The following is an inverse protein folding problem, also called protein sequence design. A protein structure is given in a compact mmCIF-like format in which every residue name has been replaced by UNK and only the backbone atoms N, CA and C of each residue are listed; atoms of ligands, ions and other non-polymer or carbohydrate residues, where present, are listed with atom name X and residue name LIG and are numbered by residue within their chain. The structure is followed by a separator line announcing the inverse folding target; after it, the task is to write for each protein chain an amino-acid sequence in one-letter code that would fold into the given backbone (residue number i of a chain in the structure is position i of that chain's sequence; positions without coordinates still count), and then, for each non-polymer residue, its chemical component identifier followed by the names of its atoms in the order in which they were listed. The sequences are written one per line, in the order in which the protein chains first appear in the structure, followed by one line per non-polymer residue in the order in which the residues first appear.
data_IF_426098609130
#
_entry.id   IF_426098609130
#
_cell.length_a   1.000
_cell.length_b   1.000
_cell.length_c   1.000
_cell.angle_alpha   90.00
_cell.angle_beta   90.00
_cell.angle_gamma   90.00
#
_symmetry.space_group_name_H-M   'P 1'
#
loop_
_entity.id
_entity.type
_entity.pdbx_description
1 polymer ?
#
# COMPACT_ATOMS: atom_id res chain seq x y z
N UNK A 1 -6.28 18.47 -48.78
CA UNK A 1 -7.66 18.05 -48.02
C UNK A 1 -8.29 17.09 -47.71
N UNK A 2 -8.60 16.62 -46.34
CA UNK A 2 -9.89 16.06 -45.90
C UNK A 2 -10.24 15.70 -44.62
N UNK A 3 -10.36 16.54 -43.81
CA UNK A 3 -11.05 16.75 -42.39
C UNK A 3 -11.56 15.28 -41.99
N UNK A 4 -11.36 14.54 -40.17
CA UNK A 4 -12.38 14.23 -40.03
C UNK A 4 -12.11 14.22 -38.54
N UNK A 5 -12.99 15.05 -37.99
CA UNK A 5 -12.70 15.20 -36.37
C UNK A 5 -13.84 14.72 -36.09
N UNK A 6 -13.49 13.19 -34.85
CA UNK A 6 -15.04 12.44 -34.07
C UNK A 6 -14.84 13.02 -32.91
N UNK A 7 -15.63 13.78 -32.14
CA UNK A 7 -15.74 13.62 -30.88
C UNK A 7 -16.82 13.03 -30.40
N UNK A 8 -16.52 12.05 -29.84
CA UNK A 8 -17.30 11.36 -28.98
C UNK A 8 -18.15 11.40 -27.79
N UNK A 9 -19.02 12.10 -27.71
CA UNK A 9 -19.87 12.37 -26.58
C UNK A 9 -19.95 11.09 -25.54
N UNK A 10 -19.69 11.20 -24.41
CA UNK A 10 -20.42 10.29 -23.36
C UNK A 10 -21.15 10.91 -22.87
N UNK A 11 -22.63 9.81 -23.07
CA UNK A 11 -23.36 10.38 -21.88
C UNK A 11 -23.40 9.39 -20.19
N UNK A 12 -23.17 9.85 -19.19
CA UNK A 12 -23.60 9.86 -18.32
C UNK A 12 -25.19 9.85 -17.80
N UNK A 13 -25.63 8.47 -17.38
CA UNK A 13 -26.95 8.19 -17.09
C UNK A 13 -26.97 7.03 -15.80
N UNK A 14 -26.51 7.21 -14.43
CA UNK A 14 -27.58 6.78 -13.55
C UNK A 14 -28.25 5.49 -13.21
N UNK A 15 -27.26 4.96 -12.68
CA UNK A 15 -28.01 3.60 -11.87
C UNK A 15 -28.36 4.11 -10.45
N UNK A 16 -29.30 4.08 -10.38
CA UNK A 16 -30.00 4.88 -9.41
C UNK A 16 -30.44 3.21 -8.12
N UNK A 17 -29.89 3.30 -7.00
CA UNK A 17 -29.78 2.68 -5.55
C UNK A 17 -31.34 2.99 -5.16
N UNK A 18 -32.13 1.87 -5.42
CA UNK A 18 -33.64 2.22 -4.68
C UNK A 18 -33.41 1.72 -3.36
N UNK A 19 -33.19 2.45 -1.90
CA UNK A 19 -33.81 1.97 -0.97
C UNK A 19 -34.98 0.87 -1.02
N UNK A 20 -34.99 0.28 -0.01
CA UNK A 20 -36.02 -0.72 0.46
C UNK A 20 -35.96 -1.41 2.20
N UNK A 21 -36.33 -0.59 3.06
CA UNK A 21 -36.08 -1.32 4.41
C UNK A 21 -37.19 -2.31 4.71
N UNK A 22 -37.07 -2.76 5.87
CA UNK A 22 -38.02 -3.65 6.95
C UNK A 22 -38.09 -5.48 6.75
N UNK A 23 -38.65 -5.96 7.76
CA UNK A 23 -38.44 -6.17 8.99
C UNK A 23 -38.60 -7.40 9.22
N UNK A 24 -38.09 -8.30 10.27
CA UNK A 24 -38.65 -9.14 11.06
C UNK A 24 -38.17 -9.47 12.25
N UNK A 25 -39.23 -9.69 13.20
CA UNK A 25 -39.40 -10.14 14.54
C UNK A 25 -38.50 -11.27 15.40
N UNK A 26 -37.72 -10.97 16.69
CA UNK A 26 -38.21 -10.93 17.77
C UNK A 26 -38.08 -12.81 18.40
N UNK A 27 -37.14 -12.58 18.77
CA UNK A 27 -37.38 -13.93 20.29
C UNK A 27 -36.69 -15.07 19.73
N UNK A 28 -35.73 -16.08 20.71
CA UNK A 28 -35.65 -16.63 21.45
C UNK A 28 -34.10 -16.69 22.57
N UNK A 29 -34.43 -16.92 23.90
CA UNK A 29 -33.73 -16.56 24.70
C UNK A 29 -32.97 -18.38 25.14
N UNK A 30 -31.76 -18.26 25.19
CA UNK A 30 -31.02 -19.17 26.13
C UNK A 30 -29.82 -19.10 26.33
N UNK A 31 -28.89 -18.65 27.49
CA UNK A 31 -28.28 -18.65 27.76
C UNK A 31 -27.09 -20.13 28.21
N UNK A 32 -26.03 -20.77 27.82
CA UNK A 32 -25.37 -21.82 28.00
C UNK A 32 -23.95 -21.61 27.90
N UNK A 33 -23.36 -21.36 28.86
CA UNK A 33 -21.45 -21.27 29.29
C UNK A 33 -21.03 -22.16 28.03
N UNK A 34 -20.10 -21.81 27.57
CA UNK A 34 -19.02 -22.22 26.95
C UNK A 34 -17.82 -21.84 27.34
N UNK A 35 -17.11 -22.50 28.67
CA UNK A 35 -15.86 -22.17 29.03
C UNK A 35 -14.15 -23.28 28.21
N UNK A 36 -14.23 -22.88 27.23
CA UNK A 36 -12.93 -23.27 26.29
C UNK A 36 -11.83 -23.15 26.55
N UNK A 37 -11.36 -23.42 27.52
CA UNK A 37 -9.81 -23.91 28.02
C UNK A 37 -9.04 -23.52 26.86
N UNK A 38 -8.41 -22.74 26.10
CA UNK A 38 -7.59 -22.52 25.19
C UNK A 38 -6.06 -23.12 26.27
N UNK A 39 -5.49 -24.06 25.62
CA UNK A 39 -4.29 -24.48 25.72
C UNK A 39 -3.64 -24.63 24.98
N UNK A 40 -2.28 -23.10 25.50
CA UNK A 40 -1.05 -23.39 24.18
C UNK A 40 -0.23 -24.30 24.13
N UNK A 41 0.38 -25.06 23.24
CA UNK A 41 1.35 -25.60 23.39
C UNK A 41 3.01 -24.20 23.15
N UNK A 42 3.30 -24.64 24.30
CA UNK A 42 5.07 -24.06 24.40
C UNK A 42 5.86 -25.06 23.29
N UNK A 43 6.52 -24.85 22.58
CA UNK A 43 7.38 -25.46 22.07
C UNK A 43 8.89 -24.28 22.25
N UNK A 44 9.57 -24.55 22.91
CA UNK A 44 11.08 -24.43 23.03
C UNK A 44 11.91 -25.07 22.34
N UNK A 45 12.76 -24.41 21.12
CA UNK A 45 14.09 -25.23 20.67
C UNK A 45 14.92 -23.94 20.21
N UNK A 46 16.07 -24.38 21.12
CA UNK A 46 17.27 -23.42 20.50
C UNK A 46 18.04 -23.83 19.32
N UNK A 47 18.92 -23.04 18.97
CA UNK A 47 20.20 -23.28 18.54
C UNK A 47 20.09 -23.28 16.98
N UNK A 48 20.96 -23.27 15.55
CA UNK A 48 22.41 -21.54 16.17
C UNK A 48 22.57 -21.74 14.39
N UNK A 49 23.09 -20.28 13.98
CA UNK A 49 24.08 -20.09 13.12
C UNK A 49 24.43 -20.50 12.22
N UNK A 50 24.57 -19.70 10.84
CA UNK A 50 25.48 -19.70 9.97
C UNK A 50 25.91 -17.79 9.44
N UNK A 51 26.52 -17.45 9.44
CA UNK A 51 26.73 -15.65 9.05
C UNK A 51 27.14 -15.99 7.55
N UNK A 52 26.84 -14.68 7.06
CA UNK A 52 27.43 -13.52 6.16
C UNK A 52 26.99 -12.54 4.81
N UNK A 53 27.15 -11.30 5.67
CA UNK A 53 27.25 -10.68 5.42
C UNK A 53 26.53 -9.95 3.94
N UNK A 54 25.73 -9.55 4.15
CA UNK A 54 25.58 -7.99 3.49
C UNK A 54 25.14 -6.99 4.06
N UNK A 55 25.57 -5.78 4.49
CA UNK A 55 25.15 -5.08 5.36
C UNK A 55 24.11 -3.65 4.87
N UNK A 56 23.01 -4.00 4.68
CA UNK A 56 21.63 -3.36 4.47
C UNK A 56 21.21 -2.75 6.03
N UNK A 57 21.73 -1.54 6.52
CA UNK A 57 21.51 -0.98 7.64
C UNK A 57 20.06 -1.05 8.13
N UNK A 58 19.66 -1.87 8.20
CA UNK A 58 18.28 -1.70 8.85
C UNK A 58 17.92 -1.13 10.17
N UNK A 59 17.18 0.17 10.51
CA UNK A 59 17.20 0.78 11.24
C UNK A 59 16.48 -0.24 12.75
N UNK A 60 17.44 0.01 13.45
CA UNK A 60 16.97 -1.36 14.78
C UNK A 60 16.42 -0.34 15.63
N UNK A 61 15.04 -0.15 15.47
CA UNK A 61 13.54 0.14 15.55
C UNK A 61 12.54 -1.14 16.02
N UNK A 62 12.63 -1.35 16.95
CA UNK A 62 11.25 -2.11 17.13
C UNK A 62 10.02 -1.44 16.46
N UNK A 63 9.37 -2.11 15.61
CA UNK A 63 7.97 -2.63 14.97
C UNK A 63 7.21 -2.56 15.54
N UNK A 64 6.52 -1.44 15.84
CA UNK A 64 4.91 -0.87 16.41
C UNK A 64 3.95 -2.50 15.96
N UNK A 65 3.89 -3.11 17.09
CA UNK A 65 3.21 -4.55 16.91
C UNK A 65 1.75 -4.27 15.85
N UNK A 66 1.26 -3.50 16.25
CA UNK A 66 -0.11 -2.91 15.66
C UNK A 66 0.15 -2.47 13.71
N UNK A 67 1.14 -1.40 13.80
CA UNK A 67 1.86 -1.06 12.76
C UNK A 67 1.75 -2.75 11.70
N UNK A 68 2.86 -3.26 12.43
CA UNK A 68 2.90 -4.25 11.62
C UNK A 68 1.75 -5.14 11.15
N UNK A 69 0.93 -5.61 11.99
CA UNK A 69 -0.84 -5.86 12.15
C UNK A 69 -1.08 -5.18 10.72
N UNK A 70 -0.86 -4.22 10.73
CA UNK A 70 -1.87 -3.10 9.54
C UNK A 70 -0.81 -3.13 8.15
N UNK A 71 0.28 -3.37 8.19
CA UNK A 71 1.17 -3.60 6.80
C UNK A 71 0.39 -5.18 6.41
N UNK A 72 0.58 -6.24 7.27
CA UNK A 72 0.04 -7.46 7.08
C UNK A 72 -0.99 -7.49 6.26
N UNK A 73 -2.34 -6.43 6.62
CA UNK A 73 -3.19 -6.34 5.90
C UNK A 73 -3.20 -5.80 4.50
N UNK A 74 -2.13 -5.35 4.12
CA UNK A 74 -1.86 -4.72 2.88
C UNK A 74 -1.41 -6.07 1.79
N UNK A 75 -0.81 -7.15 2.58
CA UNK A 75 -0.34 -8.12 2.01
C UNK A 75 -1.22 -8.71 0.51
N UNK A 76 -2.58 -8.42 0.47
CA UNK A 76 -3.68 -9.06 0.08
C UNK A 76 -3.54 -8.02 -1.65
N UNK A 77 -3.45 -7.08 -1.10
CA UNK A 77 -3.03 -5.70 -2.62
C UNK A 77 -1.90 -5.70 -3.16
N UNK A 78 -1.02 -6.06 -2.30
CA UNK A 78 0.63 -6.10 -2.87
C UNK A 78 0.45 -7.42 -3.81
N UNK A 79 -0.04 -8.62 -3.41
CA UNK A 79 -0.40 -10.20 -4.16
C UNK A 79 -1.15 -9.75 -5.46
N UNK A 80 -2.07 -9.11 -5.44
CA UNK A 80 -3.47 -8.65 -6.45
C UNK A 80 -2.52 -7.47 -7.37
N UNK A 81 -1.36 -6.56 -6.73
CA UNK A 81 -0.72 -5.91 -7.52
C UNK A 81 0.70 -6.86 -8.53
N UNK A 82 1.11 -7.64 -7.51
CA UNK A 82 2.24 -8.57 -8.47
C UNK A 82 1.58 -9.44 -9.48
N UNK A 83 0.35 -9.64 -9.13
CA UNK A 83 -0.18 -10.31 -10.50
C UNK A 83 -0.66 -9.72 -11.67
N UNK A 84 -1.34 -8.34 -11.80
CA UNK A 84 -1.68 -7.38 -12.25
C UNK A 84 -0.74 -7.06 -13.05
N UNK A 85 0.60 -6.66 -12.30
CA UNK A 85 2.10 -6.05 -13.01
C UNK A 85 2.91 -7.18 -13.51
N UNK A 86 2.76 -8.44 -13.89
CA UNK A 86 3.86 -9.24 -13.42
C UNK A 86 4.41 -9.53 -14.72
N UNK A 87 3.98 -8.53 -15.46
CA UNK A 87 4.78 -8.29 -16.75
C UNK A 87 5.69 -6.88 -17.30
N UNK A 88 5.58 -5.72 -15.71
CA UNK A 88 6.72 -4.78 -15.68
C UNK A 88 7.52 -5.40 -14.65
N UNK A 89 7.13 -6.14 -13.33
CA UNK A 89 7.77 -6.06 -13.01
C UNK A 89 8.47 -7.83 -12.44
N UNK A 90 9.02 -7.63 -11.73
CA UNK A 90 9.43 -9.92 -11.51
C UNK A 90 9.44 -10.06 -9.79
N UNK A 91 9.10 -8.38 -9.50
CA UNK A 91 8.89 -8.85 -7.93
C UNK A 91 8.02 -7.53 -7.13
N UNK A 92 7.02 -7.49 -6.78
CA UNK A 92 7.07 -6.20 -5.24
C UNK A 92 6.87 -7.05 -4.50
N UNK A 93 6.91 -6.23 -2.96
CA UNK A 93 7.32 -6.51 -1.97
C UNK A 93 6.81 -5.36 -0.98
N UNK A 94 6.10 -5.27 0.29
CA UNK A 94 5.76 -4.40 1.06
C UNK A 94 5.89 -4.66 2.74
N UNK A 95 6.92 -4.00 3.47
CA UNK A 95 7.38 -4.53 4.72
C UNK A 95 7.21 -3.19 5.41
N UNK A 96 6.87 -3.67 6.89
CA UNK A 96 7.07 -2.37 7.51
C UNK A 96 8.51 -1.69 8.42
N UNK A 97 8.81 -0.71 8.19
CA UNK A 97 9.97 -0.26 9.36
C UNK A 97 9.61 0.44 9.56
N UNK A 98 10.72 0.43 11.15
CA UNK A 98 10.36 1.48 12.06
C UNK A 98 10.70 3.11 11.92
N UNK A 99 10.34 3.68 12.57
CA UNK A 99 8.95 4.07 13.34
C UNK A 99 7.51 3.70 13.22
N UNK A 100 7.30 3.92 11.96
CA UNK A 100 5.78 4.01 10.92
C UNK A 100 5.98 4.24 9.92
N UNK A 101 7.18 3.40 8.83
CA UNK A 101 7.53 3.53 7.50
C UNK A 101 6.51 2.12 6.67
N UNK A 102 5.86 2.11 5.89
CA UNK A 102 5.47 1.02 4.73
C UNK A 102 6.90 1.05 3.87
N UNK A 103 7.69 0.04 3.53
CA UNK A 103 8.73 0.12 2.63
C UNK A 103 8.12 -0.94 1.44
N UNK A 104 7.73 -0.43 0.25
CA UNK A 104 7.49 -1.03 -1.15
C UNK A 104 8.43 -1.21 -2.07
N UNK A 105 8.92 -2.09 -2.52
CA UNK A 105 9.95 -2.32 -2.97
C UNK A 105 9.57 -3.11 -4.55
N UNK A 106 9.90 -2.45 -6.19
CA UNK A 106 9.32 -2.87 -7.33
C UNK A 106 10.60 -2.99 -7.46
N UNK A 107 10.67 -4.58 -8.37
CA UNK A 107 11.86 -4.84 -9.19
C UNK A 107 11.49 -4.96 -10.34
N UNK A 108 11.79 -4.41 -11.06
CA UNK A 108 11.50 -4.49 -12.82
C UNK A 108 12.15 -5.53 -13.08
N UNK A 109 11.30 -6.30 -14.43
CA UNK A 109 11.56 -7.29 -14.98
C UNK A 109 13.08 -6.97 -15.57
N UNK A 110 12.76 -6.23 -16.48
CA UNK A 110 13.90 -6.11 -17.75
C UNK A 110 14.83 -4.99 -17.02
N UNK A 111 15.93 -4.52 -17.92
CA UNK A 111 16.94 -3.09 -17.60
C UNK A 111 16.23 -2.40 -18.41
N UNK A 112 15.84 -1.26 -17.44
CA UNK A 112 15.06 0.15 -17.67
C UNK A 112 16.21 1.40 -17.96
N UNK A 113 15.77 2.14 -18.58
CA UNK A 113 16.33 3.40 -17.99
C UNK A 113 15.28 4.83 -17.93
N UNK A 114 15.29 5.20 -16.59
CA UNK A 114 14.40 6.05 -16.30
C UNK A 114 13.88 7.69 -16.95
N UNK A 115 13.02 7.49 -17.62
CA UNK A 115 12.31 8.52 -18.28
C UNK A 115 11.60 9.86 -17.56
N UNK A 116 11.59 9.91 -16.74
CA UNK A 116 10.67 10.88 -15.63
C UNK A 116 12.12 11.19 -14.32
N UNK A 117 11.65 12.53 -14.19
CA UNK A 117 13.07 12.83 -13.06
C UNK A 117 12.01 12.43 -11.54
N UNK A 118 13.35 12.01 -10.28
CA UNK A 118 12.68 11.34 -9.03
C UNK A 118 11.77 12.61 -8.62
N UNK A 119 11.91 13.65 -9.20
CA UNK A 119 10.59 14.63 -8.41
C UNK A 119 9.12 14.35 -8.88
N UNK A 120 9.19 13.95 -10.41
CA UNK A 120 7.99 13.71 -11.15
C UNK A 120 7.49 12.94 -10.17
N UNK A 121 7.83 11.60 -10.18
CA UNK A 121 7.86 10.57 -10.07
C UNK A 121 6.73 10.27 -8.57
N UNK A 122 7.81 11.16 -7.78
CA UNK A 122 7.17 11.66 -5.85
C UNK A 122 6.02 11.85 -6.37
N UNK A 123 5.66 13.00 -6.44
CA UNK A 123 4.49 13.89 -7.33
C UNK A 123 3.42 12.73 -7.29
N UNK A 124 3.87 12.23 -8.51
CA UNK A 124 2.75 11.32 -9.35
C UNK A 124 2.61 10.61 -7.78
N UNK A 125 3.10 9.92 -7.04
CA UNK A 125 2.79 8.98 -5.88
C UNK A 125 2.47 9.32 -4.99
N UNK A 126 2.40 10.96 -4.41
CA UNK A 126 2.09 11.44 -3.06
C UNK A 126 0.42 11.73 -4.02
N UNK A 127 0.22 12.15 -5.39
CA UNK A 127 -1.04 11.90 -5.35
C UNK A 127 -1.92 10.98 -5.67
N UNK A 128 -0.99 9.64 -6.27
CA UNK A 128 -1.45 8.22 -6.48
C UNK A 128 -2.09 7.72 -5.03
N UNK A 129 -1.15 7.41 -4.24
CA UNK A 129 -1.46 7.03 -2.65
C UNK A 129 -2.24 7.91 -1.62
N UNK A 130 -2.66 9.29 -2.21
CA UNK A 130 -3.12 9.87 -1.08
C UNK A 130 -4.27 9.65 0.00
N UNK A 131 -5.19 8.69 -0.87
CA UNK A 131 -6.21 7.95 0.28
C UNK A 131 -5.67 7.07 0.94
N UNK A 132 -5.05 6.16 0.30
CA UNK A 132 -4.57 4.99 1.28
C UNK A 132 -3.54 5.89 2.62
N UNK A 133 -2.94 6.77 1.98
CA UNK A 133 -1.57 7.72 3.10
C UNK A 133 -2.68 8.05 4.38
N UNK A 134 -3.60 8.77 3.83
CA UNK A 134 -4.83 9.31 5.06
C UNK A 134 -5.31 8.73 5.79
N UNK A 135 -5.57 6.87 4.93
CA UNK A 135 -6.09 6.19 6.03
C UNK A 135 -4.98 5.60 7.10
N UNK A 136 -3.92 5.65 6.71
CA UNK A 136 -3.23 5.18 7.64
C UNK A 136 -2.37 5.82 8.45
N UNK A 137 -2.60 7.20 8.03
CA UNK A 137 -2.02 8.35 8.80
C UNK A 137 -2.79 9.45 10.06
N UNK A 138 -4.20 8.70 10.03
CA UNK A 138 -5.34 9.15 10.79
C UNK A 138 -5.19 7.96 11.78
N UNK A 139 -4.02 6.87 12.16
CA UNK A 139 -4.26 5.94 13.16
C UNK A 139 -2.90 5.78 13.33
N UNK A 140 -2.03 6.31 12.54
CA UNK A 140 -0.47 6.07 12.65
C UNK A 140 0.39 7.63 12.55
N UNK A 141 0.13 8.29 13.46
CA UNK A 141 0.13 9.99 13.07
C UNK A 141 1.91 10.53 12.55
N UNK A 142 2.85 9.31 12.87
CA UNK A 142 4.81 9.22 11.70
C UNK A 142 4.00 8.52 10.79
N UNK A 143 3.02 8.22 10.35
CA UNK A 143 2.95 7.37 9.02
C UNK A 143 4.21 8.06 7.68
N UNK A 144 4.92 7.08 7.33
CA UNK A 144 5.49 7.66 6.11
C UNK A 144 5.38 5.93 5.05
N UNK A 145 5.62 6.82 3.61
CA UNK A 145 5.81 5.57 2.75
C UNK A 145 6.94 5.69 2.19
N UNK A 146 7.62 4.85 1.88
CA UNK A 146 9.23 4.26 1.54
C UNK A 146 8.71 3.69 -0.23
N UNK A 147 9.38 4.30 -1.18
CA UNK A 147 9.20 3.64 -2.88
C UNK A 147 10.32 3.11 -3.13
N UNK A 148 10.81 2.25 -3.24
CA UNK A 148 12.38 1.67 -3.98
C UNK A 148 11.76 0.53 -5.20
N UNK A 149 12.49 1.54 -6.25
CA UNK A 149 12.18 0.98 -7.96
C UNK A 149 13.85 0.47 -8.09
N UNK A 150 13.81 -0.71 -8.25
CA UNK A 150 14.76 -1.50 -9.03
C UNK A 150 15.26 -1.71 -10.44
N UNK A 151 16.14 -1.85 -10.77
CA UNK A 151 16.14 -2.54 -11.70
C UNK A 151 16.98 -3.83 -11.78
N UNK A 152 16.31 -4.57 -12.77
CA UNK A 152 16.28 -5.96 -12.94
C UNK A 152 18.04 -6.47 -12.44
N UNK A 153 19.01 -5.75 -12.77
CA UNK A 153 19.82 -6.29 -11.99
C UNK A 153 20.20 -5.76 -10.48
N UNK A 154 18.63 -5.05 -9.81
CA UNK A 154 18.64 -4.79 -8.35
C UNK A 154 18.93 -3.30 -8.13
N UNK A 155 20.12 -2.73 -8.98
CA UNK A 155 20.34 -1.49 -9.31
C UNK A 155 19.29 -0.15 -8.53
N UNK A 156 19.56 0.72 -8.03
CA UNK A 156 18.70 1.47 -7.46
C UNK A 156 18.20 2.25 -8.50
N UNK A 157 16.77 2.70 -9.30
CA UNK A 157 16.64 3.66 -9.44
C UNK A 157 15.51 4.91 -9.35
N UNK A 158 15.11 4.47 -8.21
CA UNK A 158 14.55 5.72 -7.16
C UNK A 158 14.43 4.95 -6.07
N UNK A 159 14.57 6.10 -4.75
CA UNK A 159 14.42 5.53 -3.49
C UNK A 159 13.23 6.88 -2.55
N UNK A 160 12.63 7.24 -2.80
CA UNK A 160 11.27 8.19 -2.75
C UNK A 160 10.73 8.14 -1.33
N UNK A 161 10.77 8.87 -0.11
CA UNK A 161 10.45 8.72 1.07
C UNK A 161 8.85 9.99 0.61
N UNK A 162 7.46 9.59 0.98
CA UNK A 162 6.66 10.48 1.04
C UNK A 162 5.54 10.21 2.31
N UNK A 163 5.94 11.90 2.43
CA UNK A 163 5.10 11.77 3.78
C UNK A 163 3.88 12.71 3.77
N UNK A 164 3.56 12.98 4.79
CA UNK A 164 2.27 13.93 4.85
C UNK A 164 2.12 15.21 4.32
N UNK A 165 3.36 15.79 4.33
CA UNK A 165 3.51 17.51 3.45
C UNK A 165 3.29 16.97 1.98
N UNK A 166 4.18 16.33 1.91
CA UNK A 166 4.01 15.78 0.40
C UNK A 166 2.68 15.35 -0.53
N UNK A 167 2.04 14.67 0.31
CA UNK A 167 0.33 14.43 0.13
C UNK A 167 -0.93 15.47 0.06
N UNK A 168 -0.50 16.27 1.00
CA UNK A 168 -0.91 17.82 1.26
C UNK A 168 -1.00 18.66 0.13
N UNK A 169 0.35 18.74 -0.16
CA UNK A 169 0.59 19.52 -1.20
C UNK A 169 0.52 19.30 -2.96
N UNK A 170 0.14 17.65 -2.97
CA UNK A 170 -0.04 17.30 -4.24
C UNK A 170 -1.98 17.22 -4.18
N UNK A 171 -2.55 17.42 -3.07
CA UNK A 171 -4.26 17.82 -2.91
C UNK A 171 -4.43 18.97 -3.20
N UNK A 172 -3.68 19.78 -2.91
CA UNK A 172 -4.01 21.34 -2.93
C UNK A 172 -3.70 21.86 -4.53
N UNK A 173 -2.70 21.21 -5.29
CA UNK A 173 -2.12 21.20 -6.64
C UNK A 173 -3.31 20.52 -7.45
N UNK A 174 -3.94 19.44 -7.16
CA UNK A 174 -4.91 19.25 -7.96
C UNK A 174 -6.47 19.98 -7.54
N UNK A 175 -6.50 20.67 -6.58
CA UNK A 175 -7.81 21.16 -6.27
C UNK A 175 -7.57 22.87 -6.86
N UNK A 176 -6.20 23.36 -7.34
CA UNK A 176 -5.89 24.37 -7.80
C UNK A 176 -6.66 24.38 -9.17
N UNK A 177 -6.38 23.43 -10.19
CA UNK A 177 -6.81 23.25 -11.29
C UNK A 177 -8.03 23.03 -11.99
N UNK A 178 -8.90 23.03 -11.03
CA UNK A 178 -10.13 23.22 -11.32
C UNK A 178 -10.95 24.28 -11.41
N UNK A 179 -9.93 25.33 -11.28
CA UNK A 179 -10.95 26.80 -10.88
C UNK A 179 -10.59 27.59 -12.47
#
# INVERSE_FOLDING_TARGET
MKKILITTTLALALLSLGACSKKSDTSHKSSSSSTSSFSFPSSTSSSSKVSSSSKVETPTGNVDSLFQKAVDATQPTVATMKETYKDTYSDITAIAEAPQTIVYTYTYRNQIAPTATKEAVAKQLATATASEFNQFSAVFPNFKERYIYLNSDKSELYNILVTKDDVAAAQASSASSSK
#
